data_IF_231113804336
#
_entry.id   IF_231113804336
#
_cell.length_a   1.000
_cell.length_b   1.000
_cell.length_c   1.000
_cell.angle_alpha   90.00
_cell.angle_beta   90.00
_cell.angle_gamma   90.00
#
_symmetry.space_group_name_H-M   'P 1'
#
loop_
_entity.id
_entity.type
_entity.pdbx_description
1 polymer ?
#
# COMPACT_ATOMS: atom_id res chain seq x y z
N UNK A 1 4.71 -2.75 8.48
CA UNK A 1 5.86 -2.92 8.24
C UNK A 1 7.09 -3.65 8.10
N UNK A 2 8.66 -4.00 7.44
CA UNK A 2 8.65 -5.46 8.06
C UNK A 2 10.48 -4.82 8.47
N UNK A 3 10.95 -3.70 7.97
CA UNK A 3 12.36 -3.23 8.14
C UNK A 3 12.08 -1.48 8.78
N UNK A 4 13.63 -1.39 8.87
CA UNK A 4 13.82 0.37 8.63
C UNK A 4 12.56 1.22 9.21
N UNK A 5 11.82 0.75 10.18
CA UNK A 5 10.97 1.27 10.80
C UNK A 5 11.49 2.62 11.71
N UNK A 6 12.60 2.91 12.56
CA UNK A 6 13.15 4.11 12.80
C UNK A 6 13.90 5.28 11.80
N UNK A 7 14.00 4.14 10.79
CA UNK A 7 14.05 5.99 9.47
C UNK A 7 12.67 6.27 9.08
N UNK A 8 11.66 5.38 8.81
CA UNK A 8 10.71 5.34 8.52
C UNK A 8 9.53 6.93 9.55
N UNK A 9 10.06 6.63 11.07
CA UNK A 9 9.55 7.40 11.90
C UNK A 9 10.13 8.79 11.89
N UNK A 10 11.36 8.94 11.45
CA UNK A 10 11.90 10.03 11.56
C UNK A 10 11.79 11.02 9.59
N UNK A 11 11.58 9.83 9.18
CA UNK A 11 11.17 10.67 7.71
C UNK A 11 9.68 10.96 8.04
N UNK A 12 8.89 10.59 8.23
CA UNK A 12 7.55 10.96 9.25
C UNK A 12 6.92 11.97 10.18
N UNK A 13 7.67 11.80 10.82
CA UNK A 13 7.39 12.92 12.00
C UNK A 13 6.60 11.78 13.16
N UNK A 14 6.46 10.90 12.81
CA UNK A 14 5.56 9.78 14.08
C UNK A 14 5.59 8.41 13.49
N UNK A 15 5.84 7.94 14.81
CA UNK A 15 5.93 6.52 15.32
C UNK A 15 4.39 5.96 14.52
N UNK A 16 3.53 6.02 14.41
CA UNK A 16 1.94 4.83 14.19
C UNK A 16 1.84 5.15 12.71
N UNK A 17 1.09 4.25 12.24
CA UNK A 17 0.68 4.51 10.71
C UNK A 17 1.25 5.02 9.30
N UNK A 18 2.62 3.94 9.59
CA UNK A 18 3.78 4.47 9.14
C UNK A 18 3.61 4.36 7.30
N UNK A 19 3.15 2.77 7.00
CA UNK A 19 2.83 2.84 5.55
C UNK A 19 1.15 2.37 5.22
N UNK A 20 0.42 2.67 6.19
CA UNK A 20 -1.42 2.33 5.74
C UNK A 20 -1.76 3.52 5.00
N UNK A 21 -1.36 3.55 4.01
CA UNK A 21 -1.85 4.31 3.02
C UNK A 21 -0.86 5.35 1.56
N UNK A 22 -0.75 5.75 -0.13
CA UNK A 22 -0.08 5.47 -0.38
C UNK A 22 0.89 6.77 -0.04
N UNK A 23 0.30 8.18 0.15
CA UNK A 23 1.17 9.17 0.65
C UNK A 23 2.09 8.80 1.74
N UNK A 24 1.40 7.63 3.02
CA UNK A 24 2.09 7.60 3.67
C UNK A 24 3.89 6.65 3.48
N UNK A 25 3.54 5.56 2.78
CA UNK A 25 4.58 4.63 2.10
C UNK A 25 5.37 5.14 1.59
N UNK A 26 4.64 6.23 0.52
CA UNK A 26 5.80 6.91 -0.08
C UNK A 26 6.78 7.95 0.95
N UNK A 27 6.66 8.81 1.77
CA UNK A 27 7.01 9.16 2.60
C UNK A 27 7.83 8.39 3.40
N UNK A 28 7.43 7.05 4.00
CA UNK A 28 8.25 6.33 5.26
C UNK A 28 9.31 5.50 3.92
N UNK A 29 8.96 5.38 2.97
CA UNK A 29 9.86 4.63 2.23
C UNK A 29 11.30 5.78 1.47
N UNK A 30 10.69 6.83 1.46
CA UNK A 30 11.49 8.91 0.92
C UNK A 30 11.21 8.81 -0.88
N UNK A 31 9.94 8.28 -1.16
CA UNK A 31 9.85 7.86 -2.38
C UNK A 31 9.82 9.13 -2.77
N UNK A 32 10.41 10.03 -3.78
CA UNK A 32 9.79 11.08 -4.55
C UNK A 32 9.84 11.34 -5.65
N UNK A 33 9.54 12.10 -6.67
CA UNK A 33 9.53 12.56 -8.11
C UNK A 33 10.67 12.06 -9.16
N UNK A 34 11.82 11.67 -7.81
CA UNK A 34 13.09 11.43 -8.82
C UNK A 34 13.15 9.71 -9.52
N UNK A 35 12.39 8.76 -8.52
CA UNK A 35 11.76 7.90 -9.23
C UNK A 35 10.89 7.48 -9.79
N UNK A 36 10.48 8.23 -10.88
CA UNK A 36 9.61 8.74 -11.38
C UNK A 36 9.95 8.10 -13.02
N UNK A 37 9.11 7.25 -14.04
CA UNK A 37 9.94 6.46 -14.97
C UNK A 37 11.35 5.86 -14.85
N UNK A 38 11.38 5.81 -13.48
CA UNK A 38 12.19 4.37 -13.26
C UNK A 38 11.98 2.96 -13.23
N UNK A 39 12.90 2.11 -14.02
CA UNK A 39 12.86 0.61 -14.00
C UNK A 39 13.02 0.11 -12.84
N UNK A 40 11.87 -0.68 -12.20
CA UNK A 40 12.14 -1.47 -10.81
C UNK A 40 12.21 -2.85 -10.95
N UNK A 41 12.74 -3.49 -11.83
CA UNK A 41 13.75 -4.42 -12.61
C UNK A 41 15.04 -4.57 -12.15
N UNK A 42 15.35 -2.97 -12.39
CA UNK A 42 17.25 -2.83 -12.12
C UNK A 42 17.87 -1.44 -11.64
N UNK A 43 16.48 -0.89 -11.16
CA UNK A 43 16.70 0.73 -10.66
C UNK A 43 17.21 0.29 -8.41
N UNK A 44 17.12 1.70 -8.38
CA UNK A 44 17.37 1.59 -6.75
C UNK A 44 16.37 1.60 -6.31
N UNK A 45 14.89 1.36 -6.30
CA UNK A 45 13.64 0.93 -5.91
C UNK A 45 13.15 -0.22 -6.80
N UNK A 46 12.55 -1.51 -5.97
CA UNK A 46 12.55 -2.43 -6.68
C UNK A 46 11.89 -3.15 -5.69
N UNK A 47 10.95 -4.20 -6.76
CA UNK A 47 10.01 -5.24 -5.90
C UNK A 47 10.65 -6.63 -5.76
N UNK A 48 10.24 -7.07 -4.45
CA UNK A 48 11.03 -8.44 -4.24
C UNK A 48 9.91 -9.57 -4.07
N UNK A 49 9.93 -10.53 -4.28
CA UNK A 49 9.34 -11.99 -4.10
C UNK A 49 9.18 -11.95 -1.91
N UNK A 50 8.01 -11.54 -1.90
CA UNK A 50 7.31 -11.71 -0.87
C UNK A 50 7.31 -13.74 -0.06
N UNK A 51 6.41 -13.65 0.94
CA UNK A 51 6.24 -14.84 1.56
C UNK A 51 5.16 -15.29 0.56
N UNK A 52 4.48 -16.27 1.45
CA UNK A 52 3.33 -16.91 1.08
C UNK A 52 2.28 -16.45 0.68
N UNK A 53 1.29 -16.68 -0.36
CA UNK A 53 0.14 -15.52 -1.02
C UNK A 53 -0.84 -15.72 0.72
N UNK A 54 -1.44 -14.48 0.58
CA UNK A 54 -2.30 -14.13 1.55
C UNK A 54 -3.38 -14.78 1.03
N UNK A 55 -3.86 -14.99 2.47
CA UNK A 55 -5.22 -15.35 2.51
C UNK A 55 -6.42 -14.07 2.94
N UNK A 56 -7.48 -14.48 2.24
CA UNK A 56 -8.71 -13.34 2.63
C UNK A 56 -8.31 -11.86 1.76
N UNK A 57 -8.39 -12.17 0.62
CA UNK A 57 -8.02 -10.84 -0.61
C UNK A 57 -9.57 -10.48 -1.11
N UNK A 58 -10.07 -9.27 -0.65
CA UNK A 58 -11.10 -8.49 -1.02
C UNK A 58 -10.95 -7.95 -1.86
N UNK A 59 -12.08 -7.83 -2.80
CA UNK A 59 -11.59 -6.77 -3.81
C UNK A 59 -13.44 -5.69 -3.41
N UNK A 60 -12.97 -4.77 -3.77
CA UNK A 60 -13.72 -3.46 -3.26
C UNK A 60 -12.94 -2.16 -4.08
N UNK A 61 -13.99 -1.23 -4.16
CA UNK A 61 -14.53 0.08 -4.64
C UNK A 61 -12.88 0.74 -4.61
N UNK A 62 -11.72 1.60 -5.27
CA UNK A 62 -10.91 2.59 -5.05
C UNK A 62 -11.59 3.76 -4.35
N UNK A 63 -10.59 4.78 -3.80
CA UNK A 63 -10.60 5.34 -2.97
C UNK A 63 -10.28 6.64 -3.23
N UNK A 64 -10.79 8.08 -3.22
CA UNK A 64 -10.74 9.22 -3.53
C UNK A 64 -10.69 9.66 -5.43
N UNK A 65 -11.30 8.52 -5.92
CA UNK A 65 -11.76 9.15 -6.91
C UNK A 65 -13.17 9.87 -7.46
N UNK A 66 -13.16 10.37 -8.37
CA UNK A 66 -14.56 10.69 -9.04
C UNK A 66 -15.53 10.03 -10.13
N UNK A 67 -14.77 9.10 -10.94
CA UNK A 67 -15.09 8.53 -11.86
C UNK A 67 -14.53 6.88 -11.77
N UNK A 68 -15.74 6.05 -12.37
CA UNK A 68 -15.81 4.63 -12.06
C UNK A 68 -15.55 4.53 -10.20
N UNK A 69 -16.37 4.89 -9.69
CA UNK A 69 -15.94 4.60 -8.11
C UNK A 69 -16.89 3.52 -7.24
N UNK A 70 -17.75 3.24 -8.40
CA UNK A 70 -18.95 1.20 -8.50
C UNK A 70 -17.66 -0.32 -9.00
N UNK A 71 -16.29 0.84 -9.46
CA UNK A 71 -15.80 -0.31 -9.90
C UNK A 71 -14.79 -1.19 -8.82
N UNK A 72 -14.67 -2.30 -9.02
CA UNK A 72 -13.86 -2.95 -7.85
C UNK A 72 -12.69 -3.47 -8.32
N UNK A 73 -11.80 -2.27 -8.41
CA UNK A 73 -10.70 -2.05 -8.33
C UNK A 73 -9.66 -1.89 -7.58
N UNK A 74 -10.08 -2.53 -6.25
CA UNK A 74 -9.30 -2.25 -5.18
C UNK A 74 -9.06 -3.47 -4.51
N UNK A 75 -7.93 -4.11 -4.59
CA UNK A 75 -7.39 -5.44 -3.49
C UNK A 75 -6.77 -5.16 -2.07
N UNK A 76 -6.86 -6.11 -1.23
CA UNK A 76 -6.89 -5.84 0.26
C UNK A 76 -6.99 -6.64 0.85
N UNK A 77 -5.83 -7.42 2.01
CA UNK A 77 -6.11 -8.32 2.59
C UNK A 77 -7.25 -7.68 3.75
N UNK A 78 -8.08 -8.62 3.97
CA UNK A 78 -9.16 -8.15 5.17
C UNK A 78 -8.96 -8.14 6.56
N UNK A 79 -9.12 -7.00 7.51
CA UNK A 79 -8.62 -7.52 8.58
C UNK A 79 -7.23 -6.91 8.96
N UNK A 80 -6.42 -6.78 8.10
CA UNK A 80 -5.46 -6.37 7.79
C UNK A 80 -5.35 -5.02 8.33
N UNK A 81 -4.72 -4.24 9.21
CA UNK A 81 -4.24 -3.09 10.12
C UNK A 81 -3.09 -2.03 9.39
N UNK A 82 -2.80 -3.00 8.42
CA UNK A 82 -1.93 -2.18 7.37
C UNK A 82 -2.80 -1.54 6.25
N UNK A 83 -3.61 -1.99 6.42
CA UNK A 83 -5.00 -1.65 5.13
C UNK A 83 -5.09 0.02 5.57
N UNK A 84 -5.16 1.00 4.63
CA UNK A 84 -5.49 2.31 4.92
C UNK A 84 -6.87 2.43 5.13
N UNK A 85 -7.78 1.85 4.43
CA UNK A 85 -9.20 2.53 4.76
C UNK A 85 -9.98 1.21 4.53
N UNK A 86 -10.58 0.28 4.96
CA UNK A 86 -11.60 -1.08 5.18
C UNK A 86 -12.48 -1.19 4.19
N UNK A 87 -12.60 -2.49 3.35
CA UNK A 87 -13.52 -2.47 1.98
C UNK A 87 -15.07 -1.70 2.72
N UNK A 88 -15.87 -1.11 1.92
CA UNK A 88 -17.12 -0.91 1.19
C UNK A 88 -17.84 -1.99 1.11
N UNK A 89 -18.38 -2.99 1.51
CA UNK A 89 -18.98 -4.70 1.41
C UNK A 89 -18.05 -5.31 1.12
N UNK A 90 -17.69 -7.08 1.32
CA UNK A 90 -17.13 -7.56 0.92
C UNK A 90 -17.29 -8.50 0.29
N UNK A 91 -16.74 -8.58 -1.32
CA UNK A 91 -16.62 -9.40 -2.20
C UNK A 91 -15.54 -10.24 -1.98
N UNK A 92 -15.77 -11.43 -1.06
CA UNK A 92 -14.38 -12.35 -1.45
C UNK A 92 -14.55 -13.03 -2.93
N UNK A 93 -13.26 -12.56 -2.91
CA UNK A 93 -12.38 -13.28 -4.59
C UNK A 93 -12.36 -15.04 -4.29
N UNK A 94 -13.72 -16.02 -4.54
CA UNK A 94 -13.75 -17.34 -4.83
C UNK A 94 -12.07 -17.63 -5.20
#
# INVERSE_FOLDING_TARGET
PSDGEDLMERRRGRAHDLCNGPGRLTQALGVDLNYDGQDLTSGSLTISEGGDAPQGIVQTTRIGITRGTELPWRYLIDGDENVSVPPRATEMRG
#
